data_IF_283283538335
#
_entry.id   IF_283283538335
#
_cell.length_a   1.000
_cell.length_b   1.000
_cell.length_c   1.000
_cell.angle_alpha   90.00
_cell.angle_beta   90.00
_cell.angle_gamma   90.00
#
_symmetry.space_group_name_H-M   'P 1'
#
loop_
_entity.id
_entity.type
_entity.pdbx_description
1 polymer ?
#
# COMPACT_ATOMS: atom_id res chain seq x y z
N UNK A 1 7.88 4.27 -10.53
CA UNK A 1 6.92 3.67 -8.86
C UNK A 1 5.44 4.69 -10.07
N UNK A 2 3.95 4.67 -10.14
CA UNK A 2 3.11 5.66 -10.07
C UNK A 2 3.14 6.16 -9.63
N UNK A 3 2.39 7.40 -10.40
CA UNK A 3 1.77 8.40 -9.46
C UNK A 3 0.41 8.02 -8.33
N UNK A 4 -0.01 8.67 -7.99
CA UNK A 4 -1.45 8.38 -7.14
C UNK A 4 -2.84 7.63 -8.34
N UNK A 5 -3.10 6.72 -7.91
CA UNK A 5 -4.71 6.58 -9.12
C UNK A 5 -4.36 6.68 -10.89
N UNK A 6 -3.82 6.79 -11.81
CA UNK A 6 -3.80 7.09 -12.92
C UNK A 6 -4.72 6.37 -13.24
N UNK A 7 -5.61 7.46 -13.61
CA UNK A 7 -7.38 7.30 -14.40
C UNK A 7 -7.23 6.85 -15.98
N UNK A 8 -6.33 6.18 -16.14
CA UNK A 8 -6.16 5.91 -17.72
C UNK A 8 -5.06 4.53 -17.60
N UNK A 9 -5.35 3.59 -17.55
CA UNK A 9 -4.51 1.98 -17.34
C UNK A 9 -5.56 1.11 -18.25
N UNK A 10 -5.28 0.01 -19.01
CA UNK A 10 -6.02 -1.42 -19.14
C UNK A 10 -5.78 -2.46 -17.91
N UNK A 11 -5.27 -1.44 -17.01
CA UNK A 11 -4.93 -2.00 -15.57
C UNK A 11 -6.31 -2.40 -14.99
N UNK A 12 -6.35 -3.58 -14.33
CA UNK A 12 -7.76 -4.24 -13.04
C UNK A 12 -7.65 -3.43 -12.00
N UNK A 13 -8.97 -2.53 -11.22
CA UNK A 13 -8.12 -1.85 -9.92
C UNK A 13 -9.42 -3.14 -8.73
N UNK A 14 -9.02 -3.08 -7.69
CA UNK A 14 -10.19 -3.92 -6.93
C UNK A 14 -9.58 -2.87 -5.49
N UNK A 15 -10.98 -2.94 -5.41
CA UNK A 15 -11.07 -1.94 -3.58
C UNK A 15 -11.59 -3.23 -2.69
N UNK A 16 -10.52 -2.74 -1.37
CA UNK A 16 -10.06 -3.90 -0.99
C UNK A 16 -11.42 -4.18 0.21
N UNK A 17 -12.74 -5.51 0.96
CA UNK A 17 -13.21 -5.05 1.76
C UNK A 17 -13.21 -4.65 3.05
N UNK A 18 -13.54 -4.07 4.09
CA UNK A 18 -13.10 -3.56 5.11
C UNK A 18 -12.91 -5.23 5.95
N UNK A 19 -13.59 -6.32 6.03
CA UNK A 19 -13.51 -7.68 6.26
C UNK A 19 -11.67 -8.28 5.68
N UNK A 20 -11.63 -7.64 4.60
CA UNK A 20 -10.29 -8.26 3.90
C UNK A 20 -8.87 -7.52 4.19
N UNK A 21 -9.25 -6.30 4.31
CA UNK A 21 -8.63 -5.35 5.60
C UNK A 21 -7.94 -5.30 6.81
N UNK A 22 -8.99 -5.77 7.02
CA UNK A 22 -9.26 -5.94 8.47
C UNK A 22 -7.62 -7.89 8.76
N UNK A 23 -7.89 -8.79 8.00
CA UNK A 23 -7.49 -9.89 7.63
C UNK A 23 -5.86 -9.59 7.29
N UNK A 24 -5.84 -8.76 6.90
CA UNK A 24 -4.67 -7.93 6.04
C UNK A 24 -3.83 -7.23 7.03
N UNK A 25 -4.24 -6.70 8.19
CA UNK A 25 -4.13 -5.49 8.45
C UNK A 25 -2.62 -5.62 8.79
N UNK A 26 -1.89 -6.15 9.47
CA UNK A 26 -0.31 -6.51 10.36
C UNK A 26 -0.02 -6.25 9.08
N UNK A 27 0.03 -6.72 7.47
CA UNK A 27 1.01 -6.72 6.47
C UNK A 27 0.58 -5.17 5.31
N UNK A 28 -0.51 -4.31 5.77
CA UNK A 28 -1.03 -3.62 5.06
C UNK A 28 -0.61 -2.34 5.83
N UNK A 29 -0.43 -2.48 7.15
CA UNK A 29 0.28 -1.37 8.05
C UNK A 29 1.98 -1.62 7.73
N UNK A 30 2.60 -2.33 7.48
CA UNK A 30 3.95 -2.66 7.07
C UNK A 30 4.36 -1.98 6.04
N UNK A 31 3.14 -1.91 4.77
CA UNK A 31 2.65 -0.94 3.40
C UNK A 31 3.15 0.26 3.93
N UNK A 32 2.06 0.63 4.50
CA UNK A 32 1.79 2.04 5.03
C UNK A 32 3.06 2.56 5.47
N UNK A 33 3.51 2.17 6.83
CA UNK A 33 4.56 2.46 7.42
C UNK A 33 6.09 2.50 6.58
N UNK A 34 6.22 1.64 5.75
CA UNK A 34 7.41 1.73 4.33
C UNK A 34 7.14 2.95 3.72
N UNK A 35 5.68 3.27 3.74
CA UNK A 35 5.45 4.37 2.53
C UNK A 35 6.14 6.04 3.26
N UNK A 36 5.28 5.96 4.54
CA UNK A 36 5.39 7.06 5.40
C UNK A 36 6.96 7.39 5.39
N UNK A 37 7.60 6.16 5.29
CA UNK A 37 9.07 6.34 5.67
C UNK A 37 9.63 6.62 4.75
N UNK A 38 9.30 6.65 3.31
CA UNK A 38 9.78 7.34 2.39
C UNK A 38 9.40 8.79 2.06
N UNK A 39 8.49 9.51 2.74
CA UNK A 39 8.36 10.77 3.00
C UNK A 39 8.99 11.60 4.24
N UNK A 40 9.44 10.47 5.77
CA UNK A 40 9.78 11.13 6.90
C UNK A 40 11.12 10.75 7.02
N UNK A 41 12.10 10.03 6.15
CA UNK A 41 13.56 9.66 6.37
C UNK A 41 14.32 10.69 7.08
N UNK A 42 14.75 11.45 6.65
CA UNK A 42 15.06 12.87 6.95
C UNK A 42 14.33 13.32 8.56
N UNK A 43 13.68 12.78 8.95
CA UNK A 43 13.00 13.00 9.96
C UNK A 43 12.57 12.04 11.23
N UNK A 44 13.37 11.19 11.88
CA UNK A 44 12.88 10.18 11.88
C UNK A 44 11.93 10.59 13.45
N UNK A 45 11.84 11.43 14.01
CA UNK A 45 10.93 11.65 15.50
C UNK A 45 9.77 11.69 14.54
N UNK A 46 9.43 12.29 13.61
CA UNK A 46 8.12 12.97 12.72
C UNK A 46 7.73 11.31 12.20
N UNK A 47 8.40 10.58 11.96
CA UNK A 47 8.08 8.91 11.92
C UNK A 47 7.70 8.31 12.58
N UNK A 48 8.68 8.24 13.98
CA UNK A 48 7.67 8.08 14.97
C UNK A 48 6.52 8.67 15.56
N UNK A 49 6.51 10.17 15.89
CA UNK A 49 5.56 10.60 16.29
C UNK A 49 4.01 10.57 15.55
N UNK A 50 4.07 10.10 14.27
CA UNK A 50 3.18 10.07 13.21
C UNK A 50 2.35 9.07 13.76
N UNK A 51 2.90 7.61 14.51
CA UNK A 51 2.27 6.14 14.67
C UNK A 51 1.14 6.34 15.75
N UNK A 52 0.54 5.73 15.85
CA UNK A 52 0.32 4.63 14.94
C UNK A 52 -0.71 5.53 14.07
N UNK A 53 -0.46 4.45 12.45
CA UNK A 53 -1.36 4.99 11.56
C UNK A 53 -2.59 4.18 11.44
N UNK A 54 -3.68 4.75 11.18
CA UNK A 54 -4.55 4.13 10.62
C UNK A 54 -5.14 3.75 9.35
N UNK A 55 -5.80 2.66 8.74
CA UNK A 55 -5.63 2.44 7.90
C UNK A 55 -7.06 2.87 7.37
N UNK A 56 -7.13 3.63 5.88
CA UNK A 56 -8.68 3.85 5.51
C UNK A 56 -8.90 2.96 4.41
N UNK A 57 -8.80 3.62 3.31
CA UNK A 57 -9.21 2.96 1.65
C UNK A 57 -8.02 2.60 0.91
N UNK A 58 -8.19 1.18 0.61
CA UNK A 58 -7.06 0.07 -0.04
C UNK A 58 -7.67 -0.36 -1.40
N UNK A 59 -7.08 0.46 -2.57
CA UNK A 59 -7.36 0.09 -3.84
C UNK A 59 -5.80 -0.89 -4.15
N UNK A 60 -6.19 -1.62 -4.87
CA UNK A 60 -5.00 -2.77 -5.66
C UNK A 60 -4.92 -2.89 -7.36
N UNK A 61 -4.04 -2.58 -7.58
CA UNK A 61 -3.84 -2.83 -9.08
C UNK A 61 -3.64 -3.86 -9.59
N UNK A 62 -3.84 -4.54 -10.34
CA UNK A 62 -3.23 -6.05 -10.54
C UNK A 62 -3.19 -5.75 -12.30
N UNK A 63 -2.14 -6.79 -12.92
CA UNK A 63 -2.55 -7.04 -14.51
C UNK A 63 -3.63 -8.11 -14.57
N UNK A 64 -4.18 -8.52 -14.09
CA UNK A 64 -5.36 -10.00 -14.69
C UNK A 64 -6.42 -9.30 -13.36
N UNK A 65 -7.58 -9.91 -13.34
CA UNK A 65 -8.93 -9.60 -13.11
C UNK A 65 -8.58 -10.47 -12.02
N UNK A 66 -9.12 -9.47 -10.97
CA UNK A 66 -8.38 -10.17 -9.51
C UNK A 66 -10.01 -9.97 -8.89
N UNK A 67 -10.85 -11.13 -8.51
CA UNK A 67 -12.33 -11.57 -7.86
C UNK A 67 -11.89 -11.49 -6.25
N UNK A 68 -10.75 -11.56 -5.50
CA UNK A 68 -10.34 -12.10 -4.47
C UNK A 68 -9.43 -11.49 -4.10
N UNK A 69 -9.45 -11.42 -2.57
CA UNK A 69 -8.23 -11.06 -2.15
C UNK A 69 -6.67 -12.15 -1.94
N UNK A 70 -7.40 -13.38 -1.95
CA UNK A 70 -6.41 -14.46 -2.49
C UNK A 70 -5.28 -14.17 -3.26
N UNK A 71 -5.89 -13.97 -4.61
CA UNK A 71 -5.38 -13.60 -6.01
C UNK A 71 -4.49 -12.19 -5.78
N UNK A 72 -5.07 -11.33 -4.57
CA UNK A 72 -4.23 -10.50 -4.13
C UNK A 72 -2.88 -10.70 -3.37
N UNK A 73 -2.82 -12.35 -3.08
CA UNK A 73 -1.93 -12.15 -1.88
C UNK A 73 -0.55 -12.60 -2.66
N UNK A 74 -0.50 -13.12 -4.13
CA UNK A 74 0.70 -14.04 -4.56
C UNK A 74 0.77 -13.53 -5.69
N UNK A 75 0.25 -12.22 -6.37
CA UNK A 75 1.32 -11.72 -7.50
C UNK A 75 1.69 -10.27 -7.52
N UNK A 76 1.86 -10.08 -8.68
CA UNK A 76 2.44 -8.90 -8.61
C UNK A 76 1.59 -7.72 -8.61
N UNK A 77 1.35 -6.34 -7.71
CA UNK A 77 0.35 -5.38 -7.55
C UNK A 77 0.83 -4.54 -7.23
N UNK A 78 -0.09 -3.28 -7.25
CA UNK A 78 0.15 -1.95 -6.81
C UNK A 78 -0.69 -1.50 -6.16
N UNK A 79 -0.53 -1.37 -4.56
CA UNK A 79 -0.95 -0.83 -3.79
C UNK A 79 -1.28 0.68 -3.53
N UNK A 80 -2.25 1.28 -3.53
CA UNK A 80 -2.86 2.49 -3.07
C UNK A 80 -3.59 2.21 -1.74
N UNK A 81 -3.03 2.86 -0.58
CA UNK A 81 -3.17 2.80 0.29
C UNK A 81 -3.72 4.52 1.20
N UNK A 82 -4.45 4.91 1.35
CA UNK A 82 -4.89 5.61 2.18
C UNK A 82 -4.57 5.78 3.67
N UNK A 83 -4.12 6.31 4.30
CA UNK A 83 -4.05 6.03 5.98
C UNK A 83 -4.21 7.47 6.55
N UNK A 84 -4.31 7.34 8.00
CA UNK A 84 -4.09 8.86 8.82
C UNK A 84 -3.16 8.52 9.70
N UNK A 85 -1.96 9.18 10.33
CA UNK A 85 -1.46 9.68 10.93
C UNK A 85 -1.81 9.91 12.40
N UNK A 86 -0.81 9.45 13.15
CA UNK A 86 -1.39 10.00 14.83
C UNK A 86 -1.79 11.94 15.08
N UNK A 87 -1.07 12.57 14.07
CA UNK A 87 -1.49 14.31 13.98
C UNK A 87 -2.90 14.50 13.41
N UNK A 88 -3.35 13.37 12.92
CA UNK A 88 -4.86 13.70 11.68
C UNK A 88 -4.41 14.06 10.55
N UNK A 89 -3.03 14.23 9.77
CA UNK A 89 -3.08 13.96 8.46
C UNK A 89 -3.25 12.71 7.81
N UNK A 90 -4.14 13.06 6.56
CA UNK A 90 -4.40 11.97 5.92
C UNK A 90 -3.37 12.01 4.59
N UNK A 91 -2.77 11.06 4.54
CA UNK A 91 -1.52 10.67 3.56
C UNK A 91 -2.09 9.44 2.26
N UNK A 92 -1.34 9.25 1.44
CA UNK A 92 -1.32 8.32 -0.03
C UNK A 92 -0.09 7.73 0.57
N UNK A 93 0.09 6.68 0.30
CA UNK A 93 1.15 5.44 0.07
C UNK A 93 0.62 4.80 -1.40
N UNK A 94 1.48 4.81 -2.15
CA UNK A 94 1.81 4.12 -3.27
C UNK A 94 3.08 2.62 -3.31
N UNK A 95 2.69 1.28 -3.07
CA UNK A 95 3.26 0.26 -2.50
C UNK A 95 3.40 -0.57 -3.80
N UNK A 96 4.56 -0.60 -4.72
CA UNK A 96 4.38 -1.84 -5.58
C UNK A 96 5.33 -2.91 -5.46
N UNK A 97 4.83 -4.33 -5.25
CA UNK A 97 5.51 -5.19 -5.09
C UNK A 97 5.64 -6.25 -6.35
N UNK A 98 6.85 -6.68 -6.62
CA UNK A 98 7.01 -7.42 -7.00
C UNK A 98 8.02 -8.51 -7.11
N UNK A 99 7.43 -9.72 -7.53
CA UNK A 99 8.21 -11.15 -7.13
C UNK A 99 8.73 -11.82 -8.64
N UNK A 100 9.91 -12.34 -8.89
CA UNK A 100 10.37 -12.60 -10.09
C UNK A 100 10.05 -13.99 -10.15
N UNK A 101 9.22 -14.95 -9.43
CA UNK A 101 9.29 -16.47 -9.62
C UNK A 101 9.82 -17.33 -9.40
N UNK A 102 10.80 -16.63 -8.18
CA UNK A 102 11.49 -17.33 -7.10
C UNK A 102 10.78 -17.52 -6.13
N UNK A 103 10.93 -18.21 -4.92
CA UNK A 103 10.22 -18.55 -3.99
C UNK A 103 10.67 -17.60 -2.94
N UNK A 104 9.80 -17.13 -2.26
CA UNK A 104 10.55 -15.61 -1.18
C UNK A 104 10.91 -14.43 -1.31
N UNK A 105 11.05 -14.85 -3.18
CA UNK A 105 11.88 -13.52 -3.30
C UNK A 105 11.05 -12.27 -3.36
N UNK A 106 11.07 -11.33 -2.79
CA UNK A 106 9.97 -9.95 -2.88
C UNK A 106 10.77 -8.57 -3.04
N UNK A 107 10.28 -8.00 -3.53
CA UNK A 107 10.57 -6.62 -3.74
C UNK A 107 9.70 -5.48 -4.03
N UNK A 108 9.80 -4.55 -2.66
CA UNK A 108 8.87 -3.38 -2.38
C UNK A 108 9.30 -2.16 -2.69
N UNK A 109 8.93 -1.29 -3.61
CA UNK A 109 8.84 0.10 -3.79
C UNK A 109 7.77 0.64 -3.03
N UNK A 110 8.16 1.66 -2.83
CA UNK A 110 6.58 2.42 -2.17
C UNK A 110 7.40 4.14 -2.12
N UNK A 111 6.16 4.85 -1.90
CA UNK A 111 6.20 6.09 -2.33
C UNK A 111 5.21 6.62 -1.49
N UNK A 112 5.32 8.20 -0.73
CA UNK A 112 4.09 8.55 0.09
C UNK A 112 4.10 10.33 -0.24
N UNK A 113 2.41 9.92 -0.65
CA UNK A 113 2.05 11.36 -1.24
C UNK A 113 0.90 12.09 0.09
N UNK A 114 1.07 13.74 0.16
CA UNK A 114 0.58 14.28 1.45
C UNK A 114 -0.60 15.21 0.85
#
# INVERSE_FOLDING_TARGET
MPDWLPGDSKLHYYEMKESEVEQAKEWLLLYAELAWYTKKQTDPFMFEYGKPLELRKITVQTKEVVDSMKNVKLDNAVFYISFRTRCGVVCKGVIRRTRDGRPEHLSLEAKCFM
#
